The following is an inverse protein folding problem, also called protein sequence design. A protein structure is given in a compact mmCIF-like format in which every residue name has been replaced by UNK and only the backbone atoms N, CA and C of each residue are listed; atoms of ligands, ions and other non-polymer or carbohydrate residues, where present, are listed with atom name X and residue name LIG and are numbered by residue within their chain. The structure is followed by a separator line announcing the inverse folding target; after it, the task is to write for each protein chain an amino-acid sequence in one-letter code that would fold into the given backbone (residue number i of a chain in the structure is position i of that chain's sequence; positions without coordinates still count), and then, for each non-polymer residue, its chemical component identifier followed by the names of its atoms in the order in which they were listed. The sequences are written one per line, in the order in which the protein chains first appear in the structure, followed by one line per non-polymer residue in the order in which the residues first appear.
data_IF_190860204501
#
_entry.id   IF_190860204501
#
_cell.length_a   1.000
_cell.length_b   1.000
_cell.length_c   1.000
_cell.angle_alpha   90.00
_cell.angle_beta   90.00
_cell.angle_gamma   90.00
#
_symmetry.space_group_name_H-M   'P 1'
#
loop_
_entity.id
_entity.type
_entity.pdbx_description
1 polymer ?
#
# COMPACT_ATOMS: atom_id res chain seq x y z
N UNK A 1 -17.96 -17.92 8.85
CA UNK A 1 -16.77 -17.24 8.49
C UNK A 1 -16.05 -16.22 8.90
N UNK A 2 -15.38 -15.83 9.70
CA UNK A 2 -15.24 -14.14 10.63
C UNK A 2 -14.53 -13.77 9.46
N UNK A 3 -15.18 -12.19 9.38
CA UNK A 3 -13.84 -11.78 8.28
C UNK A 3 -12.63 -11.08 8.80
N UNK A 4 -11.67 -11.07 7.92
CA UNK A 4 -10.49 -11.33 8.11
C UNK A 4 -9.54 -10.07 9.15
N UNK A 5 -10.25 -8.69 8.70
CA UNK A 5 -10.26 -7.98 9.44
C UNK A 5 -10.41 -8.14 10.71
N UNK A 6 -11.45 -8.59 11.00
CA UNK A 6 -12.02 -9.23 12.52
C UNK A 6 -10.60 -9.91 13.23
N UNK A 7 -10.37 -11.05 12.47
CA UNK A 7 -9.25 -12.01 12.92
C UNK A 7 -7.93 -11.21 12.98
N UNK A 8 -7.68 -10.36 12.19
CA UNK A 8 -6.25 -9.73 12.33
C UNK A 8 -6.41 -8.64 13.36
N UNK A 9 -7.64 -8.30 13.85
CA UNK A 9 -7.45 -7.30 14.92
C UNK A 9 -7.82 -8.04 16.10
N UNK A 10 -8.31 -9.16 16.19
CA UNK A 10 -8.31 -9.28 17.42
C UNK A 10 -7.82 -10.77 18.01
N UNK A 11 -7.48 -11.64 16.55
CA UNK A 11 -6.88 -12.94 16.98
C UNK A 11 -5.39 -12.80 17.67
N UNK A 12 -4.65 -13.78 18.47
CA UNK A 12 -3.86 -13.91 19.23
C UNK A 12 -2.65 -14.24 17.88
N UNK A 13 -1.37 -14.20 18.09
CA UNK A 13 0.32 -13.44 17.05
C UNK A 13 0.74 -15.22 17.48
N UNK A 14 0.91 -16.00 16.80
CA UNK A 14 2.16 -17.18 16.65
C UNK A 14 3.04 -16.58 15.65
N UNK A 15 4.16 -16.64 15.83
CA UNK A 15 5.29 -16.13 15.54
C UNK A 15 5.68 -17.47 14.53
N UNK A 16 6.00 -17.21 13.23
CA UNK A 16 6.38 -18.43 12.14
C UNK A 16 7.81 -17.85 12.10
N UNK A 17 8.46 -16.82 11.67
CA UNK A 17 9.96 -16.65 11.44
C UNK A 17 9.64 -14.96 10.74
N UNK A 18 11.01 -14.61 10.55
CA UNK A 18 11.53 -13.61 9.86
C UNK A 18 11.66 -13.38 8.62
N UNK A 19 11.38 -12.45 7.72
CA UNK A 19 11.69 -12.10 6.76
C UNK A 19 13.22 -11.70 6.95
N UNK A 20 14.10 -12.20 5.74
CA UNK A 20 15.71 -11.69 5.83
C UNK A 20 15.84 -10.84 4.67
N UNK A 21 15.19 -10.49 4.07
CA UNK A 21 14.85 -9.08 2.89
C UNK A 21 14.42 -8.26 3.30
N UNK A 22 14.93 -7.10 2.98
CA UNK A 22 14.41 -5.65 3.26
C UNK A 22 15.21 -5.02 4.34
N UNK A 23 14.91 -3.57 4.59
CA UNK A 23 15.45 -2.61 5.29
C UNK A 23 15.02 -2.82 7.20
N UNK A 24 13.45 -3.20 7.07
CA UNK A 24 12.75 -2.92 8.21
C UNK A 24 12.49 -4.81 8.54
N UNK A 25 12.47 -4.54 10.06
CA UNK A 25 11.57 -6.18 10.19
C UNK A 25 10.47 -6.32 10.23
N UNK A 26 10.46 -7.66 9.56
CA UNK A 26 9.20 -8.26 9.00
C UNK A 26 8.99 -9.28 9.18
N UNK A 27 7.92 -10.11 10.23
CA UNK A 27 7.79 -11.11 10.50
C UNK A 27 6.61 -11.60 9.89
N UNK A 28 6.56 -12.99 9.54
CA UNK A 28 5.75 -14.03 9.32
C UNK A 28 5.02 -14.55 10.19
N UNK A 29 3.39 -14.21 10.89
CA UNK A 29 2.71 -14.92 11.86
C UNK A 29 1.72 -15.57 11.42
N UNK A 30 0.95 -16.55 12.36
CA UNK A 30 -0.21 -16.70 12.07
C UNK A 30 -0.96 -16.12 13.54
N UNK A 31 -2.36 -15.85 12.97
CA UNK A 31 -3.47 -15.06 13.77
C UNK A 31 -4.64 -16.13 13.82
N UNK A 32 -4.45 -16.93 15.27
CA UNK A 32 -5.37 -17.33 15.64
C UNK A 32 -6.91 -16.57 16.45
N UNK A 33 -8.17 -16.91 15.65
CA UNK A 33 -9.29 -16.38 16.37
C UNK A 33 -10.23 -17.45 15.76
N UNK A 34 -10.76 -17.58 17.19
CA UNK A 34 -11.35 -19.26 17.39
C UNK A 34 -11.27 -20.04 16.69
N UNK A 35 -11.76 -20.77 15.57
CA UNK A 35 -11.18 -22.27 14.77
C UNK A 35 -10.75 -21.31 13.78
N UNK A 36 -10.22 -20.16 13.38
CA UNK A 36 -9.95 -19.59 12.22
C UNK A 36 -8.34 -19.01 12.68
N UNK A 37 -7.24 -19.72 11.60
CA UNK A 37 -6.08 -19.17 11.42
C UNK A 37 -5.99 -18.63 10.09
N UNK A 38 -5.51 -17.20 10.31
CA UNK A 38 -5.00 -16.29 8.94
C UNK A 38 -3.49 -16.54 9.02
N UNK A 39 -3.06 -16.27 8.36
CA UNK A 39 -1.43 -16.18 7.90
C UNK A 39 -1.24 -14.65 7.70
N UNK A 40 -0.22 -13.70 8.45
CA UNK A 40 -0.20 -12.41 8.25
C UNK A 40 0.76 -11.96 7.92
N UNK A 41 1.26 -10.96 7.94
CA UNK A 41 2.83 -9.98 7.81
C UNK A 41 2.61 -8.94 8.97
N UNK A 42 3.66 -9.38 9.84
CA UNK A 42 3.71 -8.18 10.75
C UNK A 42 5.07 -7.27 10.86
N UNK A 43 4.66 -6.08 10.84
CA UNK A 43 5.59 -4.61 10.47
C UNK A 43 5.82 -4.06 11.80
N UNK A 44 6.77 -4.09 13.08
CA UNK A 44 6.56 -3.80 14.15
C UNK A 44 7.44 -2.02 13.94
N UNK A 45 6.65 -0.85 14.70
CA UNK A 45 7.30 0.29 14.67
C UNK A 45 8.69 0.42 14.46
N UNK A 46 8.73 -0.63 15.96
CA UNK A 46 10.07 -0.24 16.85
C UNK A 46 11.71 -1.39 15.74
N UNK A 47 10.95 -1.48 14.26
CA UNK A 47 12.35 -2.45 13.42
C UNK A 47 12.21 -1.29 12.58
N UNK A 48 11.06 -0.07 12.30
CA UNK A 48 11.47 0.94 11.31
C UNK A 48 12.68 1.42 11.18
N UNK A 49 13.34 1.61 10.00
CA UNK A 49 14.37 2.27 9.64
C UNK A 49 13.98 4.17 9.84
N UNK A 50 14.96 4.89 10.34
CA UNK A 50 14.77 5.94 10.08
C UNK A 50 15.05 6.57 9.00
N UNK A 51 13.98 7.26 8.49
CA UNK A 51 14.07 8.05 7.05
C UNK A 51 14.40 9.92 7.69
N UNK A 52 15.27 10.08 6.65
CA UNK A 52 15.12 11.98 7.17
C UNK A 52 14.29 12.38 6.56
N UNK A 53 13.02 12.37 5.71
CA UNK A 53 11.91 12.99 5.61
C UNK A 53 10.94 12.70 6.03
N UNK A 54 10.35 11.00 6.78
CA UNK A 54 9.46 10.33 7.60
C UNK A 54 9.47 10.76 8.71
N UNK A 55 8.23 11.15 9.71
CA UNK A 55 8.41 11.19 11.11
C UNK A 55 9.01 9.83 11.64
N UNK A 56 9.49 9.27 12.51
CA UNK A 56 9.60 8.10 13.15
C UNK A 56 8.65 7.59 13.41
N UNK A 57 8.40 5.96 13.51
CA UNK A 57 7.43 5.36 13.68
C UNK A 57 6.11 5.85 13.33
N UNK A 58 5.85 5.74 11.98
CA UNK A 58 4.48 6.29 11.21
C UNK A 58 4.63 5.48 10.11
N UNK A 59 5.58 4.69 9.75
CA UNK A 59 5.52 4.06 8.43
C UNK A 59 4.18 2.62 8.59
N UNK A 60 4.22 2.09 9.94
CA UNK A 60 3.15 1.41 10.08
C UNK A 60 1.85 1.79 9.78
N UNK A 61 1.40 3.45 10.00
CA UNK A 61 0.35 3.73 9.90
C UNK A 61 -0.19 4.06 8.97
N UNK A 62 1.11 4.33 7.36
CA UNK A 62 1.09 4.27 6.23
C UNK A 62 0.31 3.51 5.89
N UNK A 63 0.73 1.90 6.27
CA UNK A 63 0.65 0.82 5.74
C UNK A 63 -1.30 0.76 5.94
N UNK A 64 -1.74 0.70 7.26
CA UNK A 64 -2.79 1.04 7.23
C UNK A 64 -3.97 1.91 6.93
N UNK A 65 -3.23 3.33 6.63
CA UNK A 65 -3.95 4.29 5.60
C UNK A 65 -3.99 3.57 4.15
N UNK A 66 -2.78 3.24 3.64
CA UNK A 66 -2.32 2.70 2.25
C UNK A 66 -4.50 1.39 2.20
N UNK A 67 -4.22 0.42 2.71
CA UNK A 67 -5.50 -0.40 3.09
C UNK A 67 -6.87 0.43 2.86
N UNK A 68 -6.85 1.39 4.13
CA UNK A 68 -8.07 2.30 4.09
C UNK A 68 -8.40 2.89 2.55
N UNK A 69 -7.58 3.57 1.83
CA UNK A 69 -7.64 4.22 0.73
C UNK A 69 -8.26 3.16 0.00
N UNK A 70 -7.38 2.27 -0.11
CA UNK A 70 -7.77 0.95 -1.35
C UNK A 70 -9.41 0.57 -1.23
N UNK A 71 -9.47 0.77 0.20
CA UNK A 71 -10.73 0.24 0.33
C UNK A 71 -11.68 1.24 0.10
N UNK A 72 -11.73 2.58 0.53
CA UNK A 72 -12.46 3.80 0.08
C UNK A 72 -12.62 3.46 -1.56
N UNK A 73 -11.63 3.29 -1.92
CA UNK A 73 -11.65 3.42 -3.42
C UNK A 73 -12.29 2.48 -4.01
N UNK A 74 -12.53 1.38 -3.70
CA UNK A 74 -13.47 0.25 -3.95
C UNK A 74 -12.73 -0.67 -4.88
N UNK A 75 -10.89 -0.29 -4.93
CA UNK A 75 -9.71 -0.96 -5.68
C UNK A 75 -9.77 -2.24 -5.27
N UNK A 76 -9.65 -2.51 -3.82
CA UNK A 76 -9.66 -3.62 -3.20
C UNK A 76 -8.08 -4.53 -3.39
N UNK A 77 -7.09 -3.59 -3.48
CA UNK A 77 -6.03 -4.21 -4.28
C UNK A 77 -4.51 -4.19 -3.07
N UNK A 78 -4.99 -3.61 -1.84
CA UNK A 78 -3.84 -4.09 -1.03
C UNK A 78 -4.58 -4.63 0.37
N UNK A 79 -3.97 -5.63 0.49
CA UNK A 79 -4.30 -6.73 1.31
C UNK A 79 -4.28 -6.32 2.31
N UNK A 80 -5.65 -6.98 3.51
CA UNK A 80 -6.09 -6.37 4.73
C UNK A 80 -4.88 -6.14 5.79
N UNK A 81 -5.14 -4.67 6.06
CA UNK A 81 -4.09 -4.56 7.32
C UNK A 81 -5.23 -3.62 8.26
N UNK A 82 -4.40 -3.84 9.37
CA UNK A 82 -4.61 -3.39 10.87
C UNK A 82 -3.35 -2.68 11.47
N UNK A 83 -3.72 -1.89 12.35
CA UNK A 83 -3.14 -1.40 13.12
C UNK A 83 -2.75 -2.51 14.70
N UNK A 84 -2.01 -2.49 15.31
CA UNK A 84 -1.83 -3.35 16.42
C UNK A 84 -1.26 -2.79 17.31
N UNK A 85 -1.24 -2.75 19.21
CA UNK A 85 -0.82 -1.88 19.73
C UNK A 85 0.16 -3.22 20.91
N UNK A 86 -0.31 -4.30 20.50
CA UNK A 86 -0.13 -5.62 21.61
C UNK A 86 0.70 -6.38 20.15
N UNK A 87 1.30 -6.45 19.62
CA UNK A 87 2.38 -7.30 18.78
C UNK A 87 3.53 -7.92 19.39
N UNK A 88 4.19 -8.94 19.12
CA UNK A 88 5.13 -9.79 19.79
C UNK A 88 6.53 -9.02 20.04
N UNK A 89 6.77 -7.55 19.33
CA UNK A 89 7.65 -6.24 19.35
C UNK A 89 7.32 -5.42 19.13
N UNK A 90 5.81 -5.21 19.60
CA UNK A 90 5.45 -3.92 20.60
C UNK A 90 4.07 -3.69 19.18
N UNK A 91 3.79 -2.46 18.89
CA UNK A 91 3.35 -1.78 18.30
C UNK A 91 3.27 -1.66 16.37
N UNK A 92 2.65 -1.77 15.70
CA UNK A 92 3.12 -2.03 13.96
C UNK A 92 1.51 -2.19 13.42
N UNK A 93 1.91 -2.74 12.10
CA UNK A 93 0.75 -2.87 11.37
C UNK A 93 1.22 -4.55 10.53
N UNK A 94 -0.13 -5.25 10.95
CA UNK A 94 -0.17 -6.54 10.51
C UNK A 94 -1.53 -6.78 9.32
N UNK A 95 -0.83 -7.08 8.37
CA UNK A 95 -1.51 -7.18 6.71
C UNK A 95 -1.28 -8.68 6.60
N UNK A 96 -2.64 -9.06 6.28
CA UNK A 96 -2.76 -10.24 5.89
C UNK A 96 -1.57 -10.93 4.58
N UNK A 97 -1.56 -12.01 4.72
CA UNK A 97 -0.64 -12.77 3.59
C UNK A 97 -1.03 -13.34 2.31
N UNK A 98 -0.81 -12.69 1.52
CA UNK A 98 -1.19 -13.54 0.10
C UNK A 98 -0.07 -14.51 -0.70
N UNK A 99 -0.64 -15.61 -1.21
CA UNK A 99 0.09 -16.56 -1.93
C UNK A 99 0.15 -16.09 -3.14
N UNK A 100 1.41 -16.02 -3.41
CA UNK A 100 1.97 -15.66 -4.81
C UNK A 100 3.14 -16.03 -5.24
N UNK A 101 3.33 -16.24 -6.33
CA UNK A 101 4.56 -16.96 -7.06
C UNK A 101 6.04 -15.63 -6.99
N UNK A 102 6.81 -15.49 -6.41
CA UNK A 102 7.51 -14.36 -6.38
C UNK A 102 8.65 -14.12 -7.37
N UNK A 103 8.46 -15.25 -7.80
CA UNK A 103 9.84 -15.08 -9.70
C UNK A 103 8.28 -14.59 -10.48
N UNK A 104 7.43 -14.05 -10.42
CA UNK A 104 6.20 -13.98 -11.11
C UNK A 104 5.93 -12.04 -10.80
N UNK A 105 6.47 -11.04 -11.09
CA UNK A 105 6.88 -9.61 -11.10
C UNK A 105 6.54 -8.84 -12.25
N UNK A 106 6.27 -7.71 -12.22
CA UNK A 106 5.97 -6.78 -13.13
C UNK A 106 6.94 -6.82 -14.11
N UNK A 107 8.74 -6.73 -14.11
CA UNK A 107 9.52 -6.97 -15.36
C UNK A 107 9.11 -8.10 -16.26
N UNK A 108 8.47 -9.18 -15.49
CA UNK A 108 8.22 -10.28 -16.41
C UNK A 108 7.03 -10.67 -16.50
N UNK A 109 6.07 -9.52 -15.93
CA UNK A 109 4.28 -9.94 -16.22
C UNK A 109 4.02 -10.08 -17.86
N UNK A 110 3.17 -10.51 -18.21
CA UNK A 110 2.71 -10.48 -19.96
C UNK A 110 2.28 -9.07 -19.72
N UNK A 111 1.76 -8.77 -21.00
CA UNK A 111 1.74 -7.63 -21.80
C UNK A 111 0.26 -7.52 -21.31
N UNK A 112 -0.74 -8.37 -21.32
CA UNK A 112 -2.23 -8.78 -20.66
C UNK A 112 -2.16 -7.77 -19.12
N UNK A 113 -0.92 -9.01 -18.05
CA UNK A 113 -0.89 -8.28 -17.11
C UNK A 113 -0.56 -6.98 -16.70
N UNK A 114 0.12 -6.68 -17.50
CA UNK A 114 0.32 -5.59 -17.57
C UNK A 114 -0.63 -3.95 -17.41
N UNK A 115 -1.37 -4.12 -18.47
CA UNK A 115 -3.00 -3.67 -18.89
C UNK A 115 -3.34 -3.80 -17.45
N UNK A 116 -3.73 -4.59 -16.30
CA UNK A 116 -4.28 -4.24 -15.47
C UNK A 116 -3.70 -3.86 -14.40
N UNK A 117 -2.88 -3.06 -14.16
CA UNK A 117 -1.76 -2.62 -13.41
C UNK A 117 -2.22 -0.84 -13.45
N UNK A 118 -3.36 -0.28 -13.75
CA UNK A 118 -4.11 0.69 -13.91
C UNK A 118 -4.61 1.44 -12.76
N UNK A 119 -5.29 -0.02 -11.82
CA UNK A 119 -5.42 0.66 -10.62
C UNK A 119 -4.61 1.11 -9.60
N UNK A 120 -3.07 0.31 -9.70
CA UNK A 120 -1.82 0.51 -8.92
C UNK A 120 -1.58 1.65 -9.53
N UNK A 121 -1.31 2.23 -10.71
CA UNK A 121 -0.76 3.07 -10.77
C UNK A 121 -1.80 4.75 -10.35
N UNK A 122 -3.18 4.33 -10.53
CA UNK A 122 -3.65 5.49 -9.90
C UNK A 122 -3.87 5.50 -8.27
N UNK A 123 -3.56 4.59 -7.58
CA UNK A 123 -3.46 4.21 -6.44
C UNK A 123 -2.12 5.22 -5.99
N UNK A 124 -0.85 4.91 -6.57
CA UNK A 124 0.46 5.50 -6.37
C UNK A 124 0.58 6.89 -6.26
N UNK A 125 -0.24 7.22 -7.37
CA UNK A 125 -0.64 8.82 -7.39
C UNK A 125 -0.54 8.99 -6.54
N UNK A 126 -2.24 8.59 -5.91
CA UNK A 126 -2.75 9.26 -4.90
C UNK A 126 -1.93 9.22 -3.79
N UNK A 127 -1.53 7.98 -3.27
CA UNK A 127 -0.73 7.99 -1.85
C UNK A 127 0.60 8.47 -2.12
N UNK A 128 0.98 9.10 -3.65
CA UNK A 128 2.60 9.65 -3.40
C UNK A 128 3.77 8.56 -2.77
N UNK A 129 3.23 7.48 -3.77
CA UNK A 129 4.12 5.91 -3.13
C UNK A 129 5.68 6.43 -3.77
N UNK A 130 6.41 6.57 -2.95
CA UNK A 130 7.90 7.07 -3.29
C UNK A 130 8.94 5.40 -3.54
N UNK A 131 8.55 4.37 -3.24
CA UNK A 131 8.99 3.12 -3.39
C UNK A 131 8.33 2.15 -4.04
N UNK A 132 7.38 2.30 -5.23
CA UNK A 132 7.00 1.39 -5.52
C UNK A 132 7.81 0.54 -6.80
N UNK A 133 8.08 -0.03 -5.95
CA UNK A 133 9.28 -1.80 -7.16
C UNK A 133 8.25 -2.69 -7.59
N UNK A 134 9.01 -3.42 -8.83
CA UNK A 134 8.37 -4.69 -9.32
C UNK A 134 7.86 -5.88 -8.81
N UNK A 135 8.71 -5.90 -7.83
CA UNK A 135 8.03 -7.15 -6.68
C UNK A 135 6.99 -6.55 -5.54
N UNK A 136 6.92 -5.23 -5.63
CA UNK A 136 5.57 -4.94 -4.67
C UNK A 136 4.15 -4.64 -5.11
N UNK A 137 4.33 -5.57 -6.60
CA UNK A 137 3.29 -5.89 -7.47
C UNK A 137 2.92 -7.06 -7.51
N UNK A 138 2.00 -7.83 -7.24
CA UNK A 138 1.46 -9.45 -7.82
C UNK A 138 0.41 -9.55 -8.19
N UNK A 139 0.14 -11.32 -8.33
CA UNK A 139 -1.05 -11.42 -8.82
C UNK A 139 -1.23 -12.98 -7.74
N UNK A 140 -2.41 -12.66 -7.42
CA UNK A 140 -2.61 -13.96 -5.95
C UNK A 140 -2.65 -15.56 -6.84
N UNK A 141 -1.92 -16.44 -6.58
CA UNK A 141 -1.89 -17.66 -7.35
C UNK A 141 -3.42 -18.21 -7.79
N UNK A 142 -4.11 -18.35 -6.45
CA UNK A 142 -5.65 -19.03 -7.00
C UNK A 142 -6.95 -18.39 -7.57
N UNK A 143 -6.54 -17.11 -7.74
CA UNK A 143 -7.26 -16.34 -7.86
C UNK A 143 -7.13 -15.50 -9.10
N UNK A 144 -5.45 -15.20 -9.72
CA UNK A 144 -5.65 -14.12 -10.11
C UNK A 144 -4.99 -12.84 -10.23
N UNK A 145 -5.99 -12.26 -8.92
CA UNK A 145 -6.52 -11.31 -8.02
C UNK A 145 -5.33 -10.37 -7.95
N UNK A 146 -5.40 -8.70 -8.94
CA UNK A 146 -3.86 -8.08 -8.69
C UNK A 146 -3.73 -7.16 -7.07
N UNK A 147 -2.82 -7.50 -6.07
CA UNK A 147 -2.61 -7.00 -5.32
C UNK A 147 -1.55 -6.45 -5.64
N UNK A 148 -0.86 -5.10 -4.26
CA UNK A 148 0.51 -4.34 -3.98
C UNK A 148 0.16 -4.18 -2.44
N UNK A 149 1.54 -4.17 -2.15
CA UNK A 149 2.13 -4.06 -0.77
C UNK A 149 2.92 -3.40 -0.57
N UNK A 150 3.77 -2.79 0.33
CA UNK A 150 4.99 -2.15 1.09
C UNK A 150 4.42 -0.45 1.16
N UNK A 151 3.78 -0.13 1.69
CA UNK A 151 3.01 1.14 1.35
C UNK A 151 3.81 2.19 2.56
N UNK A 152 4.54 1.40 3.02
CA UNK A 152 5.18 2.54 4.45
C UNK A 152 5.36 3.64 4.08
N UNK A 153 5.85 3.65 3.13
CA UNK A 153 6.83 4.95 2.48
C UNK A 153 5.81 5.93 1.45
N UNK A 154 4.50 5.74 1.73
CA UNK A 154 4.09 6.92 1.38
C UNK A 154 2.94 8.22 1.48
N UNK A 155 1.86 8.97 1.17
CA UNK A 155 1.54 10.11 1.72
C UNK A 155 2.16 11.30 2.25
N UNK A 156 3.20 11.00 1.59
CA UNK A 156 4.35 12.38 2.05
C UNK A 156 3.76 13.90 1.58
N UNK A 157 3.52 14.82 2.26
CA UNK A 157 3.67 16.50 1.83
C UNK A 157 4.09 16.90 0.61
N UNK A 158 5.33 16.45 0.50
CA UNK A 158 5.90 16.83 -0.84
C UNK A 158 5.25 16.03 -1.87
N UNK A 159 5.89 16.21 -2.87
CA UNK A 159 5.69 15.19 -4.27
C UNK A 159 6.70 14.16 -4.04
N UNK A 160 6.38 12.68 -3.79
CA UNK A 160 7.99 11.78 -3.51
C UNK A 160 7.57 10.21 -4.63
N UNK A 161 6.63 10.86 -5.67
CA UNK A 161 6.36 9.51 -6.20
C UNK A 161 7.66 8.82 -7.03
N UNK A 162 7.76 7.86 -6.84
CA UNK A 162 8.79 6.71 -7.46
C UNK A 162 8.42 5.40 -7.85
N UNK A 163 8.21 5.11 -8.83
CA UNK A 163 7.36 4.45 -9.43
C UNK A 163 8.59 3.19 -10.46
N UNK A 164 8.27 1.91 -11.10
CA UNK A 164 8.36 1.34 -12.07
C UNK A 164 7.26 1.33 -12.77
N UNK A 165 6.29 1.55 -12.25
CA UNK A 165 4.91 1.52 -13.35
C UNK A 165 4.71 2.97 -13.96
N UNK A 166 5.31 2.98 -15.02
CA UNK A 166 5.03 4.13 -15.78
C UNK A 166 4.44 4.27 -16.92
N UNK A 167 3.94 2.98 -17.50
CA UNK A 167 3.51 2.12 -18.78
C UNK A 167 1.76 3.23 -19.11
N UNK A 168 1.74 3.87 -17.96
CA UNK A 168 0.08 4.41 -18.88
C UNK A 168 0.23 6.34 -18.80
N UNK A 169 1.72 6.90 -18.56
CA UNK A 169 2.10 7.73 -18.23
C UNK A 169 1.94 9.05 -19.75
N UNK A 170 0.78 9.57 -19.45
CA UNK A 170 -0.01 11.08 -20.62
C UNK A 170 -1.53 9.93 -21.23
N UNK A 171 -1.55 8.87 -20.61
CA UNK A 171 -2.79 8.01 -21.07
C UNK A 171 -4.21 8.81 -20.05
N UNK A 172 -5.13 9.02 -20.72
CA UNK A 172 -6.74 9.18 -20.09
C UNK A 172 -6.77 8.13 -18.79
N UNK A 173 -7.35 8.48 -17.87
CA UNK A 173 -7.34 7.70 -16.40
C UNK A 173 -8.97 7.49 -16.65
N UNK A 174 -9.01 6.08 -16.64
CA UNK A 174 -10.41 5.47 -16.97
C UNK A 174 -11.76 6.57 -15.79
N UNK A 175 -12.63 6.53 -16.36
CA UNK A 175 -13.76 7.04 -15.33
C UNK A 175 -14.10 6.26 -14.33
N UNK A 176 -14.41 5.36 -14.35
CA UNK A 176 -14.38 4.41 -13.20
C UNK A 176 -13.24 4.72 -11.85
N UNK A 177 -12.02 4.88 -12.48
CA UNK A 177 -11.18 5.20 -11.20
C UNK A 177 -10.92 6.41 -11.09
N UNK A 178 -12.07 7.64 -11.80
CA UNK A 178 -12.31 9.04 -11.02
C UNK A 178 -13.55 8.72 -10.41
N UNK A 179 -14.21 8.07 -10.40
CA UNK A 179 -15.64 8.03 -9.86
C UNK A 179 -15.87 7.76 -8.27
N UNK A 180 -14.79 7.77 -7.71
CA UNK A 180 -14.78 7.36 -6.03
C UNK A 180 -14.34 8.87 -5.56
N UNK A 181 -13.46 9.32 -6.12
CA UNK A 181 -12.71 10.77 -6.11
C UNK A 181 -13.77 12.07 -5.72
N UNK A 182 -15.01 11.70 -6.14
CA UNK A 182 -15.91 12.64 -5.74
C UNK A 182 -16.48 12.69 -4.49
N UNK A 183 -16.32 11.88 -3.67
CA UNK A 183 -16.44 11.06 -2.25
C UNK A 183 -15.85 11.40 -1.47
N UNK A 184 -14.86 12.37 -1.61
CA UNK A 184 -13.58 12.58 -0.55
C UNK A 184 -14.19 13.33 0.48
N UNK A 185 -15.55 13.84 0.73
CA UNK A 185 -15.49 15.05 2.09
C UNK A 185 -15.66 14.43 2.90
N UNK A 186 -15.03 13.07 3.26
CA UNK A 186 -15.08 12.07 4.61
C UNK A 186 -13.48 11.90 5.15
N UNK A 187 -12.89 12.09 3.83
CA UNK A 187 -11.01 11.75 4.07
C UNK A 187 -10.46 12.40 5.50
N UNK A 188 -10.96 13.60 5.78
CA UNK A 188 -10.68 13.87 6.33
C UNK A 188 -10.59 12.78 8.05
N UNK A 189 -11.69 12.99 8.43
CA UNK A 189 -11.96 11.85 9.49
C UNK A 189 -11.55 10.56 9.43
N UNK A 190 -11.28 10.22 8.34
CA UNK A 190 -10.97 8.49 8.10
C UNK A 190 -9.61 8.55 8.08
N UNK A 191 -8.83 9.43 7.95
CA UNK A 191 -7.12 9.62 7.32
C UNK A 191 -6.57 10.28 8.88
N UNK A 192 -7.21 10.79 9.76
CA UNK A 192 -6.65 11.37 11.14
C UNK A 192 -6.36 10.42 11.67
N UNK A 193 -6.68 9.09 12.31
CA UNK A 193 -5.78 8.33 13.07
C UNK A 193 -4.38 8.20 12.50
N UNK A 194 -4.20 8.25 11.15
CA UNK A 194 -3.19 7.75 10.40
C UNK A 194 -2.09 8.59 9.96
N UNK A 195 -2.61 9.68 9.42
CA UNK A 195 -1.67 11.03 8.54
C UNK A 195 -1.45 11.94 9.52
N UNK A 196 -0.28 13.04 9.29
CA UNK A 196 -0.79 14.43 9.60
C UNK A 196 -1.54 15.25 8.78
N UNK A 197 -2.28 16.20 9.30
CA UNK A 197 -3.46 17.33 8.64
C UNK A 197 -2.64 17.39 7.32
N UNK A 198 -0.79 18.08 7.49
CA UNK A 198 -0.55 18.26 6.05
C UNK A 198 -0.44 17.62 4.84
N UNK A 199 -0.09 15.94 5.43
CA UNK A 199 -0.31 14.47 4.48
C UNK A 199 -1.65 14.80 4.48
N UNK A 200 -3.08 14.49 4.74
CA UNK A 200 -4.09 14.58 4.78
C UNK A 200 -4.64 16.00 3.27
N UNK A 201 -4.43 17.17 4.01
CA UNK A 201 -4.48 18.29 2.92
C UNK A 201 -3.35 17.64 1.16
N UNK A 202 -2.51 17.63 0.98
CA UNK A 202 -1.79 16.51 0.34
C UNK A 202 -2.71 15.92 -0.56
N UNK A 203 -3.40 14.96 0.03
CA UNK A 203 -3.86 13.72 -0.45
C UNK A 203 -5.18 14.36 -0.92
N UNK A 204 -5.82 15.15 -0.70
CA UNK A 204 -7.09 15.81 -1.10
C UNK A 204 -6.58 16.48 -2.36
N UNK A 205 -5.55 17.32 -2.25
CA UNK A 205 -4.82 18.14 -3.69
C UNK A 205 -4.52 17.52 -4.86
N UNK A 206 -3.90 16.02 -4.53
CA UNK A 206 -3.98 15.25 -5.24
C UNK A 206 -4.70 14.22 -6.13
N UNK A 207 -6.26 14.55 -5.12
CA UNK A 207 -7.34 13.52 -5.70
C UNK A 207 -7.95 14.94 -6.54
N UNK A 208 -8.07 15.97 -6.49
CA UNK A 208 -8.55 17.30 -7.48
C UNK A 208 -7.73 17.63 -8.61
N UNK A 209 -6.37 17.21 -8.86
CA UNK A 209 -5.32 17.31 -9.72
C UNK A 209 -5.82 16.10 -10.39
N UNK A 210 -6.10 14.91 -9.88
CA UNK A 210 -6.55 13.73 -10.86
C UNK A 210 -7.87 14.43 -11.61
N UNK A 211 -8.50 15.04 -10.72
CA UNK A 211 -10.17 14.87 -11.58
C UNK A 211 -10.37 16.18 -12.42
N UNK A 212 -9.55 17.26 -11.99
CA UNK A 212 -8.78 17.71 -13.53
C UNK A 212 -8.13 18.09 -14.58
N UNK A 213 -6.93 17.14 -14.36
CA UNK A 213 -6.13 16.96 -15.15
C UNK A 213 -6.41 15.46 -15.87
N UNK A 214 -7.67 14.78 -15.44
CA UNK A 214 -7.71 13.08 -15.66
C UNK A 214 -6.57 12.61 -16.51
N UNK A 215 -5.58 12.39 -16.81
CA UNK A 215 -4.51 11.83 -17.81
C UNK A 215 -3.46 11.82 -15.86
N UNK A 216 -3.24 10.28 -16.53
CA UNK A 216 -1.65 9.65 -15.57
C UNK A 216 -0.46 10.75 -15.88
N UNK A 217 -0.01 11.26 -14.48
CA UNK A 217 0.94 11.94 -14.64
C UNK A 217 2.39 11.54 -15.47
N UNK A 218 3.36 12.27 -15.97
CA UNK A 218 4.57 12.16 -16.56
C UNK A 218 5.97 12.29 -15.47
N UNK A 219 7.13 11.29 -15.38
CA UNK A 219 7.75 11.23 -14.97
C UNK A 219 8.32 12.80 -15.05
N UNK A 220 8.38 13.89 -13.45
CA UNK A 220 8.60 15.32 -13.42
C UNK A 220 10.27 14.86 -13.98
N UNK A 221 10.78 15.96 -15.08
CA UNK A 221 12.39 15.97 -15.27
C UNK A 221 13.07 16.72 -14.04
N UNK A 222 14.09 16.06 -14.19
CA UNK A 222 15.39 16.56 -12.92
C UNK A 222 14.63 15.89 -11.08
N UNK A 223 13.50 14.79 -11.22
CA UNK A 223 13.52 14.65 -10.41
C UNK A 223 13.54 13.05 -10.45
N UNK A 224 14.41 12.33 -9.43
CA UNK A 224 14.26 10.71 -9.57
C UNK A 224 12.50 10.51 -9.06
N UNK A 225 12.57 9.53 -10.22
CA UNK A 225 11.30 9.08 -11.15
C UNK A 225 11.20 7.31 -10.81
N UNK A 226 12.25 6.67 -10.43
CA UNK A 226 12.24 5.40 -10.25
C UNK A 226 12.83 5.28 -8.65
N UNK A 227 12.44 3.94 -7.98
CA UNK A 227 13.19 3.26 -6.73
C UNK A 227 14.49 3.07 -7.15
N UNK A 228 15.11 2.75 -5.63
CA UNK A 228 16.34 1.73 -5.73
C UNK A 228 16.41 1.12 -4.77
N UNK A 229 16.39 -0.45 -4.73
CA UNK A 229 16.58 -0.62 -6.36
C UNK A 229 15.03 -0.92 -6.84
N UNK A 230 15.03 -1.29 -7.97
CA UNK A 230 13.62 -1.38 -8.74
C UNK A 230 12.67 -3.05 -8.40
N UNK A 231 13.63 -3.62 -7.88
CA UNK A 231 12.92 -5.16 -7.39
C UNK A 231 13.13 -4.96 -5.74
#
# INVERSE_FOLDING_TARGET
MTDIKTILTHGNYELRGQFMLGSNYTFLVDVHHEDEVVKAVYKPSKGEQPLWDFPDNTLALREVAAYELSETLGLHIVPVTVYRDDGPHGPGSLQQYIEYDIEYHYFNFTVEDKQKLRPVVFFDILANNADRKGSHVFFEDETHRLYAIDHGICFHEENKLRTVLWDFAGQAIPDELLAPLSLTGNWSALFEPYLSPREIDALLFRAEELCDSKVFPRPLQGRRAYPYPPI
#
